data_IF_043542565559
#
_entry.id   IF_043542565559
#
_cell.length_a   1.000
_cell.length_b   1.000
_cell.length_c   1.000
_cell.angle_alpha   90.00
_cell.angle_beta   90.00
_cell.angle_gamma   90.00
#
_symmetry.space_group_name_H-M   'P 1'
#
loop_
_entity.id
_entity.type
_entity.pdbx_description
1 polymer ?
#
# COMPACT_ATOMS: atom_id res chain seq x y z
N UNK A 1 -12.05 2.56 7.46
CA UNK A 1 -10.87 2.66 7.10
C UNK A 1 -9.80 1.21 7.64
N UNK A 2 -11.06 0.20 8.52
CA UNK A 2 -10.33 -0.47 8.96
C UNK A 2 -9.98 -1.96 7.66
N UNK A 3 -10.33 -1.65 6.67
CA UNK A 3 -9.91 -2.35 5.44
C UNK A 3 -8.24 -2.28 4.94
N UNK A 4 -8.22 -0.73 4.73
CA UNK A 4 -7.13 0.16 4.89
C UNK A 4 -6.48 -0.78 6.05
N UNK A 5 -6.32 -0.65 7.19
CA UNK A 5 -5.48 -0.90 8.01
C UNK A 5 -5.14 -1.93 8.23
N UNK A 6 -6.01 -2.96 8.11
CA UNK A 6 -5.81 -4.39 7.86
C UNK A 6 -4.40 -4.82 6.67
N UNK A 7 -5.16 -4.23 5.60
CA UNK A 7 -3.86 -4.36 4.47
C UNK A 7 -2.59 -3.83 5.04
N UNK A 8 -2.34 -2.71 5.28
CA UNK A 8 -1.01 -2.28 6.12
C UNK A 8 -0.82 -3.46 7.23
N UNK A 9 -1.02 -3.92 8.21
CA UNK A 9 -0.82 -5.27 8.69
C UNK A 9 -0.69 -6.05 8.29
N UNK A 10 -1.34 -6.56 6.84
CA UNK A 10 -1.07 -7.52 5.70
C UNK A 10 0.49 -7.19 5.39
N UNK A 11 0.55 -6.18 4.55
CA UNK A 11 2.05 -5.64 4.16
C UNK A 11 2.90 -5.50 4.90
N UNK A 12 3.10 -5.06 6.11
CA UNK A 12 3.92 -5.28 7.14
C UNK A 12 4.54 -6.83 7.69
N UNK A 13 3.53 -7.62 8.01
CA UNK A 13 3.57 -8.92 8.08
C UNK A 13 4.42 -9.94 7.28
N UNK A 14 3.72 -10.03 5.41
CA UNK A 14 4.87 -9.91 4.20
C UNK A 14 6.17 -9.23 4.47
N UNK A 15 6.79 -8.36 5.04
CA UNK A 15 7.44 -7.55 5.10
C UNK A 15 8.44 -8.24 5.76
N UNK A 16 7.86 -8.32 7.01
CA UNK A 16 8.62 -9.39 8.66
C UNK A 16 9.01 -10.98 7.77
N UNK A 17 8.06 -11.46 7.25
CA UNK A 17 8.22 -12.84 6.92
C UNK A 17 9.27 -12.57 5.69
N UNK A 18 9.50 -12.16 4.64
CA UNK A 18 10.55 -11.64 3.25
C UNK A 18 12.19 -12.12 4.51
N UNK A 19 11.93 -11.10 5.16
CA UNK A 19 13.52 -10.72 6.27
C UNK A 19 13.88 -12.22 6.76
N UNK A 20 12.91 -13.23 6.90
CA UNK A 20 13.20 -14.50 7.31
C UNK A 20 13.07 -15.39 6.43
N UNK A 21 13.21 -15.26 5.51
CA UNK A 21 12.70 -16.28 4.35
C UNK A 21 14.63 -16.43 3.87
N UNK A 22 15.32 -17.88 3.30
CA UNK A 22 16.29 -18.12 2.96
C UNK A 22 16.29 -18.41 1.14
N UNK A 23 15.24 -18.73 0.86
CA UNK A 23 15.12 -19.68 -0.62
C UNK A 23 14.88 -18.38 -1.10
N UNK A 24 15.18 -18.22 -2.79
CA UNK A 24 15.47 -17.03 -3.51
C UNK A 24 13.50 -17.48 -4.22
N UNK A 25 13.42 -18.83 -4.28
CA UNK A 25 11.70 -19.36 -5.00
C UNK A 25 10.75 -18.36 -3.96
N UNK A 26 10.83 -18.79 -2.25
CA UNK A 26 10.08 -17.90 -1.48
C UNK A 26 10.06 -16.92 -1.42
N UNK A 27 11.33 -16.33 -1.86
CA UNK A 27 11.43 -14.91 -1.36
C UNK A 27 10.64 -14.23 -2.83
N UNK A 28 11.25 -14.90 -3.82
CA UNK A 28 10.07 -14.42 -5.02
C UNK A 28 8.20 -14.30 -5.44
N UNK A 29 8.02 -15.09 -4.85
CA UNK A 29 6.75 -15.40 -4.73
C UNK A 29 6.25 -14.82 -3.60
N UNK A 30 7.13 -14.57 -2.30
CA UNK A 30 6.08 -13.43 -1.51
C UNK A 30 6.73 -12.21 -1.87
N UNK A 31 7.63 -11.69 -2.47
CA UNK A 31 8.21 -10.41 -3.41
C UNK A 31 6.90 -9.91 -3.96
N UNK A 32 6.24 -11.01 -5.05
CA UNK A 32 5.14 -10.50 -6.15
C UNK A 32 3.94 -10.43 -5.05
N UNK A 33 3.81 -11.10 -4.15
CA UNK A 33 2.77 -11.01 -3.16
C UNK A 33 2.59 -9.39 -2.90
N UNK A 34 3.50 -9.44 -2.10
CA UNK A 34 3.64 -7.71 -1.83
C UNK A 34 3.58 -6.87 -2.23
N UNK A 35 4.20 -6.79 -4.07
CA UNK A 35 3.94 -5.67 -5.15
C UNK A 35 2.49 -6.10 -5.46
N UNK A 36 1.45 -7.05 -5.68
CA UNK A 36 0.57 -6.78 -5.66
C UNK A 36 -0.91 -6.31 -5.05
N UNK A 37 -0.08 -6.73 -3.66
CA UNK A 37 -1.17 -6.38 -2.48
C UNK A 37 -0.64 -4.61 -2.19
N UNK A 38 0.37 -4.09 -2.53
CA UNK A 38 0.48 -2.93 -2.42
C UNK A 38 -0.29 -2.11 -3.58
N UNK A 39 0.48 -2.84 -5.11
CA UNK A 39 -0.49 -1.88 -6.34
C UNK A 39 -1.94 -1.93 -6.20
N UNK A 40 -2.38 -2.90 -5.33
CA UNK A 40 -3.80 -3.04 -5.08
C UNK A 40 -4.21 -1.75 -4.26
N UNK A 41 -3.91 -1.95 -2.87
CA UNK A 41 -3.85 -0.49 -2.08
C UNK A 41 -3.83 0.87 -2.40
N UNK A 42 -2.53 1.20 -2.82
CA UNK A 42 -2.26 2.62 -3.28
C UNK A 42 -2.79 3.18 -4.39
N UNK A 43 -3.99 1.54 -5.47
CA UNK A 43 -4.83 2.64 -6.36
C UNK A 43 -6.18 2.78 -5.01
N UNK A 44 -6.92 1.96 -4.83
CA UNK A 44 -7.83 2.30 -3.88
C UNK A 44 -7.71 3.35 -2.88
N UNK A 45 -6.74 3.86 -2.17
CA UNK A 45 -6.59 4.87 -2.12
C UNK A 45 -6.57 6.11 -2.64
N UNK A 46 -5.80 6.10 -3.81
CA UNK A 46 -5.77 6.78 -4.83
C UNK A 46 -7.27 7.35 -6.02
N UNK A 47 -7.52 6.37 -5.86
CA UNK A 47 -9.27 6.51 -6.66
C UNK A 47 -10.60 6.75 -5.54
N UNK A 48 -9.90 6.70 -4.34
CA UNK A 48 -11.33 6.82 -3.06
C UNK A 48 -10.59 7.98 -1.97
N UNK A 49 -10.10 7.65 -1.07
CA UNK A 49 -9.04 8.38 0.19
C UNK A 49 -8.23 9.20 -0.12
N UNK A 50 -8.24 9.44 -0.99
CA UNK A 50 -6.91 11.05 -1.65
C UNK A 50 -8.37 11.95 -1.40
N UNK A 51 -9.38 11.67 -3.01
CA UNK A 51 -10.05 12.79 -3.39
C UNK A 51 -11.05 13.64 -2.68
N UNK A 52 -11.54 11.95 -1.49
CA UNK A 52 -12.44 12.22 -0.35
C UNK A 52 -11.48 13.29 0.66
N UNK A 53 -10.10 12.99 1.22
CA UNK A 53 -9.56 13.58 2.22
C UNK A 53 -9.24 14.92 1.76
N UNK A 54 -8.91 15.22 0.56
CA UNK A 54 -8.84 16.63 -0.62
C UNK A 54 -10.23 17.47 0.02
N UNK A 55 -11.69 16.50 -0.01
CA UNK A 55 -12.96 17.39 -0.10
C UNK A 55 -12.93 17.34 1.37
N UNK A 56 -12.88 16.93 2.28
CA UNK A 56 -12.64 16.84 3.80
C UNK A 56 -11.60 17.63 4.37
N UNK A 57 -10.54 18.14 4.16
CA UNK A 57 -9.87 18.33 4.92
C UNK A 57 -8.84 19.78 4.14
N UNK A 58 -8.58 20.65 4.98
CA UNK A 58 -7.81 22.02 4.67
C UNK A 58 -6.53 21.91 3.82
N UNK A 59 -6.18 20.79 4.53
CA UNK A 59 -4.75 19.96 4.78
C UNK A 59 -4.70 19.39 4.03
N UNK A 60 -3.99 19.75 2.17
CA UNK A 60 -3.74 19.26 1.25
C UNK A 60 -1.97 18.27 1.32
N UNK A 61 -1.39 19.29 2.17
CA UNK A 61 0.23 18.38 2.58
C UNK A 61 0.36 16.74 2.62
N UNK A 62 -0.47 16.14 3.89
CA UNK A 62 -0.60 15.28 4.10
C UNK A 62 -0.69 14.12 2.57
N UNK A 63 -1.97 14.73 1.87
CA UNK A 63 -1.63 13.95 0.36
C UNK A 63 -1.21 14.00 -0.40
N UNK A 64 -0.58 15.20 -0.35
CA UNK A 64 0.64 15.57 -1.35
C UNK A 64 1.59 15.01 -1.37
N UNK A 65 2.25 14.66 0.25
CA UNK A 65 2.92 13.70 1.08
C UNK A 65 2.99 12.29 0.28
N UNK A 66 1.74 11.77 0.60
CA UNK A 66 1.24 10.64 0.13
C UNK A 66 1.37 9.98 -1.35
N UNK A 67 0.58 10.89 -1.93
CA UNK A 67 0.67 10.40 -3.71
C UNK A 67 2.40 10.60 -3.82
N UNK A 68 3.41 11.37 -3.53
CA UNK A 68 4.49 11.18 -4.22
C UNK A 68 5.07 10.35 -3.43
N UNK A 69 4.61 9.85 -2.00
CA UNK A 69 5.28 8.02 -1.44
C UNK A 69 4.87 7.43 -2.11
N UNK A 70 3.57 7.29 -2.88
CA UNK A 70 2.94 6.10 -3.67
C UNK A 70 3.59 6.25 -4.88
N UNK A 71 4.11 7.10 -5.25
CA UNK A 71 4.65 7.26 -6.68
C UNK A 71 6.14 6.26 -7.02
N UNK A 72 6.48 6.78 -5.36
CA UNK A 72 8.11 6.42 -5.59
C UNK A 72 8.01 4.86 -5.09
N UNK A 73 7.21 4.09 -4.20
CA UNK A 73 6.89 2.85 -3.50
C UNK A 73 6.08 2.24 -4.95
N UNK A 74 5.62 2.69 -6.30
CA UNK A 74 5.46 2.29 -7.60
C UNK A 74 6.44 2.07 -8.60
N UNK A 75 8.02 2.75 -8.63
CA UNK A 75 8.24 2.67 -8.73
C UNK A 75 9.46 1.25 -8.55
N UNK A 76 9.84 1.47 -7.12
CA UNK A 76 9.69 0.23 -6.48
C UNK A 76 9.54 -1.08 -7.09
N UNK A 77 8.49 -1.09 -6.72
CA UNK A 77 7.60 -2.58 -7.00
C UNK A 77 7.93 -2.78 -8.54
N UNK A 78 7.39 -2.04 -9.74
CA UNK A 78 7.87 -2.22 -11.03
C UNK A 78 9.59 -2.24 -11.22
N UNK A 79 10.30 -1.77 -10.61
CA UNK A 79 12.07 -2.58 -10.45
C UNK A 79 12.00 -3.49 -9.87
N UNK A 80 11.27 -3.89 -8.76
CA UNK A 80 11.13 -5.48 -8.78
C UNK A 80 10.49 -6.57 -8.71
N UNK A 81 9.26 -6.69 -9.74
CA UNK A 81 8.72 -7.12 -10.58
C UNK A 81 9.08 -7.49 -11.77
N UNK A 82 10.30 -6.74 -12.35
CA UNK A 82 11.26 -6.81 -13.23
C UNK A 82 13.05 -7.38 -12.94
N UNK A 83 12.78 -7.66 -11.59
CA UNK A 83 14.11 -8.01 -10.97
C UNK A 83 14.20 -10.15 -10.96
N UNK A 84 15.43 -10.33 -11.18
CA UNK A 84 15.76 -11.95 -10.37
C UNK A 84 16.18 -11.92 -9.18
N UNK A 85 15.17 -13.13 -8.68
CA UNK A 85 15.47 -12.88 -6.92
C UNK A 85 16.68 -13.60 -6.72
N UNK A 86 17.62 -13.48 -7.98
CA UNK A 86 19.32 -13.92 -7.69
C UNK A 86 19.99 -12.68 -7.49
N UNK A 87 19.35 -11.56 -7.91
CA UNK A 87 20.16 -10.14 -8.41
C UNK A 87 20.50 -9.79 -6.93
N UNK A 88 21.60 -8.86 -7.18
CA UNK A 88 22.58 -8.67 -5.98
C UNK A 88 21.51 -7.17 -5.02
N UNK A 89 20.62 -7.01 -5.90
CA UNK A 89 19.94 -5.51 -5.21
C UNK A 89 18.62 -6.05 -5.11
N UNK A 90 17.86 -7.60 -5.10
CA UNK A 90 16.67 -7.54 -5.40
C UNK A 90 16.07 -7.42 -3.86
N UNK A 91 16.91 -8.32 -2.67
CA UNK A 91 16.22 -7.67 -1.14
C UNK A 91 16.67 -6.46 -0.93
N UNK A 92 17.73 -6.10 -1.15
CA UNK A 92 17.69 -4.51 -0.78
C UNK A 92 16.53 -3.73 -1.50
N UNK A 93 16.21 -3.80 -2.69
CA UNK A 93 15.07 -3.29 -3.31
C UNK A 93 13.77 -3.54 -2.38
N UNK A 94 13.65 -4.58 -2.14
CA UNK A 94 12.24 -5.16 -1.38
C UNK A 94 12.13 -4.94 0.11
N UNK A 95 13.90 -4.65 1.04
CA UNK A 95 13.72 -3.84 2.09
C UNK A 95 13.47 -2.46 2.09
N UNK A 96 13.71 -1.67 0.96
CA UNK A 96 13.46 -0.28 0.84
C UNK A 96 11.91 -0.35 0.41
N UNK A 97 11.49 -0.86 -0.23
CA UNK A 97 9.88 -0.77 -0.01
C UNK A 97 9.49 -0.73 1.12
N UNK A 98 9.90 -1.90 2.24
CA UNK A 98 9.32 -1.82 3.05
C UNK A 98 9.05 -1.24 4.33
N UNK A 99 10.57 -0.19 4.09
CA UNK A 99 10.64 0.90 5.02
C UNK A 99 9.96 2.57 4.64
N UNK A 100 9.74 2.57 3.48
CA UNK A 100 8.74 3.39 2.63
C UNK A 100 7.22 3.50 2.82
N UNK A 101 6.80 2.31 2.74
CA UNK A 101 5.72 1.59 3.37
C UNK A 101 5.29 1.94 5.01
N UNK A 102 6.25 1.57 5.67
CA UNK A 102 6.00 1.88 7.19
C UNK A 102 6.19 3.03 7.34
N UNK A 103 6.55 3.81 7.01
CA UNK A 103 6.40 5.42 6.97
C UNK A 103 5.33 5.95 6.65
N UNK A 104 4.75 5.53 5.34
CA UNK A 104 3.54 5.73 5.00
C UNK A 104 2.03 5.56 5.75
N UNK A 105 2.43 4.49 6.19
CA UNK A 105 1.60 4.01 7.22
C UNK A 105 1.38 4.25 8.36
N UNK A 106 2.40 5.01 8.75
CA UNK A 106 2.36 5.75 9.77
C UNK A 106 1.95 7.52 10.01
N UNK A 107 2.09 7.91 8.80
CA UNK A 107 1.63 9.04 8.47
C UNK A 107 -0.13 8.99 8.03
N UNK A 108 -0.26 8.15 7.35
CA UNK A 108 -1.72 7.72 7.43
C UNK A 108 -2.68 7.49 8.66
N UNK A 109 -2.60 6.37 9.05
CA UNK A 109 -3.02 5.91 10.60
C UNK A 109 -2.85 7.09 11.81
N UNK A 110 -1.46 7.79 11.97
CA UNK A 110 -1.86 8.62 13.09
C UNK A 110 -1.84 9.85 12.67
N UNK A 111 -2.28 10.08 11.36
CA UNK A 111 -2.44 11.97 10.68
C UNK A 111 -3.84 11.96 9.77
N UNK A 112 -3.54 11.31 8.72
CA UNK A 112 -4.69 11.53 8.15
C UNK A 112 -5.69 11.04 8.05
N UNK A 113 -5.99 9.74 8.39
CA UNK A 113 -7.30 8.86 9.09
C UNK A 113 -7.88 9.64 9.72
N UNK A 114 -7.52 9.79 11.27
CA UNK A 114 -8.05 10.23 12.54
C UNK A 114 -8.43 11.73 12.10
N UNK A 115 -7.28 12.49 11.19
CA UNK A 115 -8.61 13.86 10.72
C UNK A 115 -9.77 13.66 9.50
N UNK A 116 -9.78 12.95 8.89
CA UNK A 116 -11.00 12.40 7.96
C UNK A 116 -12.26 12.04 8.89
N UNK A 117 -11.82 10.75 9.83
CA UNK A 117 -12.53 10.15 10.77
C UNK A 117 -13.39 11.61 11.55
N UNK A 118 -13.24 12.64 11.96
CA UNK A 118 -13.15 13.56 12.98
C UNK A 118 -14.08 14.19 12.03
N UNK A 119 -14.53 14.39 10.81
CA UNK A 119 -14.97 15.24 9.62
C UNK A 119 -16.23 14.06 8.88
N UNK A 120 -16.51 13.17 8.55
CA UNK A 120 -17.41 12.58 8.47
C UNK A 120 -18.15 10.95 9.14
N UNK A 121 -18.96 11.00 8.77
CA UNK A 121 -19.77 9.99 9.81
C UNK A 121 -20.24 9.01 8.81
N UNK A 122 -20.06 9.93 7.53
CA UNK A 122 -20.32 8.33 6.33
C UNK A 122 -19.56 7.10 6.09
N UNK A 123 -18.56 7.07 6.54
CA UNK A 123 -17.47 6.03 6.76
C UNK A 123 -17.38 4.58 6.50
N UNK A 124 -18.84 4.46 6.72
CA UNK A 124 -19.08 2.66 6.32
C UNK A 124 -19.22 2.63 4.94
N UNK A 125 -19.89 3.90 4.89
CA UNK A 125 -20.25 3.80 2.74
C UNK A 125 -18.84 3.58 1.61
N UNK A 126 -17.80 4.39 2.32
CA UNK A 126 -16.71 4.51 1.75
C UNK A 126 -15.77 3.06 2.05
N UNK A 127 -15.70 2.47 3.36
CA UNK A 127 -15.39 0.73 3.51
C UNK A 127 -15.91 -0.16 2.52
N UNK A 128 -17.21 -0.49 2.01
CA UNK A 128 -18.06 -1.07 0.97
C UNK A 128 -17.28 -0.81 -0.06
N UNK A 129 -16.82 0.50 -0.81
CA UNK A 129 -16.77 0.69 -1.84
C UNK A 129 -14.77 0.56 -2.26
N UNK A 130 -14.15 0.54 -1.45
CA UNK A 130 -12.96 0.20 -1.12
C UNK A 130 -12.92 -1.13 -1.37
N UNK A 131 -13.48 -1.83 -0.54
CA UNK A 131 -14.16 -3.34 -0.32
C UNK A 131 -14.31 -4.17 -1.76
N UNK A 132 -15.55 -3.63 -2.16
CA UNK A 132 -16.24 -3.77 -3.87
C UNK A 132 -14.47 -3.45 -4.66
N UNK A 133 -13.88 -2.29 -4.94
CA UNK A 133 -12.98 -2.40 -5.64
C UNK A 133 -11.42 -3.16 -5.53
N UNK A 134 -11.37 -3.36 -4.40
CA UNK A 134 -10.19 -3.97 -4.47
C UNK A 134 -10.30 -5.74 -4.62
N UNK A 135 -11.75 -6.45 -4.74
CA UNK A 135 -11.86 -7.47 -5.09
C UNK A 135 -11.90 -7.22 -6.68
N UNK A 136 -12.68 -6.45 -7.38
CA UNK A 136 -12.86 -6.11 -8.96
C UNK A 136 -11.07 -6.09 -9.07
N UNK A 137 -10.31 -4.97 -8.62
CA UNK A 137 -8.86 -5.37 -9.17
C UNK A 137 -7.85 -6.44 -8.69
N UNK A 138 -8.08 -7.14 -7.84
CA UNK A 138 -7.56 -8.74 -7.62
C UNK A 138 -7.74 -9.74 -8.76
N UNK A 139 -9.34 -9.84 -9.35
CA UNK A 139 -10.04 -10.20 -10.58
C UNK A 139 -9.51 -9.78 -11.62
N UNK A 140 -9.40 -8.99 -12.18
CA UNK A 140 -8.37 -7.97 -13.06
C UNK A 140 -6.89 -8.26 -13.04
N UNK A 141 -6.42 -8.51 -12.08
CA UNK A 141 -4.83 -8.97 -12.40
C UNK A 141 -4.60 -10.43 -12.40
N UNK A 142 -5.83 -11.19 -12.08
CA UNK A 142 -5.47 -12.41 -11.98
C UNK A 142 -6.01 -13.53 -13.43
N UNK A 143 -6.70 -12.70 -14.38
CA UNK A 143 -6.75 -12.76 -15.94
C UNK A 143 -5.50 -12.31 -16.72
#
# INVERSE_FOLDING_TARGET
MDLLEQDHREAEAFFEQFERLESNGEKAKLAARICLALTVHTQIEEEFVYPMARKLLEQAELVDEAEVEHAAAKQLIAEIESMSPRDKLFDAKVKVLGEYVKHHVREEENELFPKMRERDLAFYKLGQRLAARKTALLIERRS
#
